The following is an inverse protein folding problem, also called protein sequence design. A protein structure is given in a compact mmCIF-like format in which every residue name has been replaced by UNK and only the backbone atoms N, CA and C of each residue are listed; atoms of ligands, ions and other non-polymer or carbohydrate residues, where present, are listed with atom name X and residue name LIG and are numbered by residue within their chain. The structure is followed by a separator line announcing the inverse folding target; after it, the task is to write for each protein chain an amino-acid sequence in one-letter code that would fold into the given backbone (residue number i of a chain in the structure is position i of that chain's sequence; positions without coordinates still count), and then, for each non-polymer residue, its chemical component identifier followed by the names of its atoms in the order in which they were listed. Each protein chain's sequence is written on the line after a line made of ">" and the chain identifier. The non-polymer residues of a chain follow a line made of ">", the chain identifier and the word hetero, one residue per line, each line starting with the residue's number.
data_IF_942348140974
#
_entry.id   IF_942348140974
#
_cell.length_a   1.000
_cell.length_b   1.000
_cell.length_c   1.000
_cell.angle_alpha   90.00
_cell.angle_beta   90.00
_cell.angle_gamma   90.00
#
_symmetry.space_group_name_H-M   'P 1'
#
loop_
_entity.id
_entity.type
_entity.pdbx_description
1 polymer ?
#
# COMPACT_ATOMS: atom_id res chain seq x y z
N UNK A 1 -47.93 -26.18 1.06
CA UNK A 1 -48.74 -24.70 1.34
C UNK A 1 -48.25 -24.01 2.26
N UNK A 2 -47.89 -22.97 2.61
CA UNK A 2 -47.50 -21.77 1.60
C UNK A 2 -46.50 -20.53 2.25
N UNK A 3 -45.80 -20.47 2.00
CA UNK A 3 -45.60 -19.28 1.21
C UNK A 3 -45.67 -18.09 2.23
N UNK A 4 -44.61 -17.38 3.20
CA UNK A 4 -43.63 -16.34 2.57
C UNK A 4 -44.19 -15.37 3.04
N UNK A 5 -43.17 -14.01 3.38
CA UNK A 5 -43.18 -12.57 3.74
C UNK A 5 -43.54 -12.16 5.32
N UNK A 6 -42.65 -11.49 5.77
CA UNK A 6 -42.35 -9.93 5.53
C UNK A 6 -41.36 -9.78 6.59
N UNK A 7 -40.44 -9.14 6.49
CA UNK A 7 -40.00 -7.73 5.71
C UNK A 7 -40.06 -6.82 6.85
N UNK A 8 -39.17 -6.60 8.03
CA UNK A 8 -38.63 -4.89 8.43
C UNK A 8 -39.69 -4.48 9.28
N UNK A 9 -39.48 -3.87 10.34
CA UNK A 9 -39.63 -2.93 11.56
C UNK A 9 -38.12 -2.73 12.00
N UNK A 10 -37.07 -1.24 11.63
CA UNK A 10 -37.68 -0.47 11.78
C UNK A 10 -37.71 -0.06 13.82
N UNK A 11 -37.35 0.43 14.90
CA UNK A 11 -36.28 1.28 14.74
C UNK A 11 -36.22 1.71 16.54
N UNK A 12 -35.39 2.80 17.05
CA UNK A 12 -35.14 3.20 18.07
C UNK A 12 -34.60 2.71 19.32
N UNK A 13 -33.90 2.71 20.28
CA UNK A 13 -32.92 3.97 20.69
C UNK A 13 -34.27 3.67 22.13
N UNK A 14 -32.71 3.07 23.36
CA UNK A 14 -32.53 3.86 24.67
C UNK A 14 -30.93 3.89 25.39
N UNK A 15 -30.61 5.04 24.74
CA UNK A 15 -30.08 6.25 25.49
C UNK A 15 -29.37 5.87 26.75
N UNK A 16 -28.43 5.78 27.15
CA UNK A 16 -27.40 5.55 28.43
C UNK A 16 -26.86 7.46 28.44
N UNK A 17 -27.87 8.36 28.94
CA UNK A 17 -27.28 9.49 29.18
C UNK A 17 -26.67 10.10 29.96
N UNK A 18 -25.32 11.15 30.00
CA UNK A 18 -24.36 12.10 30.53
C UNK A 18 -23.75 11.21 31.75
N UNK A 19 -22.40 11.33 31.81
CA UNK A 19 -21.43 11.50 32.74
C UNK A 19 -20.54 13.09 32.41
N UNK A 20 -20.90 14.13 32.79
CA UNK A 20 -20.65 15.86 32.30
C UNK A 20 -18.64 15.54 33.29
N UNK A 21 -17.79 14.96 32.38
CA UNK A 21 -16.52 14.90 32.65
C UNK A 21 -15.99 16.61 32.05
N UNK A 22 -16.24 17.04 32.37
CA UNK A 22 -15.76 18.90 32.16
C UNK A 22 -14.31 19.00 32.31
N UNK A 23 -13.89 19.55 30.75
CA UNK A 23 -12.37 19.96 30.30
C UNK A 23 -11.78 19.18 29.92
N UNK A 24 -11.74 18.11 28.69
CA UNK A 24 -10.55 18.03 27.98
C UNK A 24 -11.00 17.85 26.44
N UNK A 25 -10.62 18.76 25.58
CA UNK A 25 -10.99 18.35 24.21
C UNK A 25 -9.90 16.95 24.04
N UNK A 26 -10.66 16.02 23.34
CA UNK A 26 -10.15 14.51 23.00
C UNK A 26 -8.99 15.17 22.20
N UNK A 27 -7.88 14.95 22.33
CA UNK A 27 -6.59 15.22 21.49
C UNK A 27 -6.97 14.03 20.12
N UNK A 28 -7.41 14.84 18.97
CA UNK A 28 -7.77 14.09 18.06
C UNK A 28 -6.53 13.03 17.37
N UNK A 29 -6.82 11.77 17.52
CA UNK A 29 -5.89 10.78 18.06
C UNK A 29 -4.71 10.65 16.90
N UNK A 30 -3.50 10.59 17.25
CA UNK A 30 -2.71 10.02 16.32
C UNK A 30 -3.02 8.64 16.00
N UNK A 31 -3.41 8.58 14.75
CA UNK A 31 -3.59 7.74 13.83
C UNK A 31 -2.39 7.61 13.58
N UNK A 32 -1.72 5.93 14.13
CA UNK A 32 -0.76 5.03 13.79
C UNK A 32 -0.86 5.19 12.18
N UNK A 33 0.53 6.10 11.82
CA UNK A 33 0.41 6.01 10.43
C UNK A 33 0.96 4.72 9.64
N UNK A 34 0.52 4.30 8.93
CA UNK A 34 0.53 2.59 8.79
C UNK A 34 2.34 2.61 8.26
N UNK A 35 3.01 1.17 8.78
CA UNK A 35 4.63 1.35 8.30
C UNK A 35 4.67 1.19 7.28
N UNK A 36 5.85 1.67 6.67
CA UNK A 36 5.64 1.19 5.21
C UNK A 36 6.11 -0.34 4.57
N UNK A 37 5.58 -0.79 3.88
CA UNK A 37 5.77 -2.08 3.26
C UNK A 37 7.31 -2.81 3.26
N UNK A 38 7.48 -3.80 3.84
CA UNK A 38 8.53 -4.93 3.87
C UNK A 38 8.72 -4.86 2.33
N UNK A 39 10.10 -5.41 1.87
CA UNK A 39 10.81 -5.60 0.88
C UNK A 39 9.29 -7.07 -0.11
N UNK A 40 9.35 -7.98 1.69
CA UNK A 40 9.04 -9.02 1.13
C UNK A 40 7.52 -8.79 0.55
N UNK A 41 6.73 -7.69 1.06
CA UNK A 41 5.52 -7.48 0.93
C UNK A 41 5.52 -6.44 -0.57
N UNK A 42 6.15 -5.91 -0.84
CA UNK A 42 6.96 -5.47 -2.20
C UNK A 42 6.72 -6.27 -3.33
N UNK A 43 7.38 -7.42 -3.08
CA UNK A 43 8.05 -8.39 -4.31
C UNK A 43 6.30 -9.02 -4.28
N UNK A 44 5.59 -9.72 -2.93
CA UNK A 44 4.50 -10.80 -3.10
C UNK A 44 3.63 -9.90 -4.10
N UNK A 45 3.32 -8.49 -3.97
CA UNK A 45 2.90 -7.60 -4.34
C UNK A 45 3.21 -7.35 -5.50
N UNK A 46 4.12 -7.25 -6.35
CA UNK A 46 4.67 -7.39 -7.90
C UNK A 46 4.26 -8.55 -8.39
N UNK A 47 4.56 -9.83 -7.98
CA UNK A 47 4.13 -11.33 -8.07
C UNK A 47 2.66 -11.44 -8.64
N UNK A 48 1.86 -11.01 -7.79
CA UNK A 48 0.96 -11.29 -8.15
C UNK A 48 0.41 -10.69 -9.09
N UNK A 49 1.03 -8.75 -9.54
CA UNK A 49 0.26 -8.11 -10.94
C UNK A 49 1.11 -8.38 -12.03
N UNK A 50 2.14 -8.89 -11.60
CA UNK A 50 3.44 -9.01 -13.18
C UNK A 50 3.30 -10.81 -13.60
N UNK A 51 3.20 -11.41 -12.53
CA UNK A 51 3.73 -12.98 -12.46
C UNK A 51 4.86 -13.27 -12.33
N UNK A 52 5.88 -12.94 -11.90
CA UNK A 52 6.87 -12.93 -12.12
C UNK A 52 7.82 -14.69 -11.82
N UNK A 53 8.14 -14.85 -11.95
CA UNK A 53 8.98 -16.49 -12.34
C UNK A 53 9.78 -16.59 -10.85
N UNK A 54 10.24 -17.65 -10.28
CA UNK A 54 11.06 -18.09 -9.10
C UNK A 54 11.82 -17.20 -9.00
N UNK A 55 12.83 -17.41 -10.54
CA UNK A 55 13.97 -16.82 -11.02
C UNK A 55 14.14 -15.18 -10.43
N UNK A 56 13.10 -14.61 -11.31
CA UNK A 56 12.81 -13.13 -11.19
C UNK A 56 12.83 -12.55 -9.54
N UNK A 57 11.56 -13.31 -8.55
CA UNK A 57 11.30 -13.25 -7.66
C UNK A 57 12.86 -13.53 -6.82
N UNK A 58 13.96 -14.06 -6.73
CA UNK A 58 15.17 -13.95 -6.20
C UNK A 58 16.21 -12.40 -6.66
N UNK A 59 15.64 -12.54 -7.98
CA UNK A 59 16.38 -11.36 -8.11
C UNK A 59 16.24 -10.48 -8.10
N UNK A 60 14.99 -9.83 -7.77
CA UNK A 60 14.10 -8.68 -7.39
C UNK A 60 14.55 -8.41 -5.57
N UNK A 61 14.69 -9.98 -4.98
CA UNK A 61 14.87 -9.82 -3.52
C UNK A 61 16.40 -8.68 -3.25
N UNK A 62 17.61 -9.95 -4.06
CA UNK A 62 18.72 -9.37 -4.37
C UNK A 62 18.88 -7.79 -4.56
N UNK A 63 18.12 -7.07 -5.51
CA UNK A 63 18.13 -6.17 -6.05
C UNK A 63 18.05 -5.30 -4.83
N UNK A 64 16.43 -5.68 -4.10
CA UNK A 64 15.75 -4.63 -2.71
C UNK A 64 17.12 -4.88 -2.18
N UNK A 65 17.64 -5.78 -1.62
CA UNK A 65 18.61 -5.47 -0.46
C UNK A 65 19.82 -4.71 -0.86
N UNK A 66 20.37 -4.90 -2.15
CA UNK A 66 21.38 -4.15 -2.74
C UNK A 66 20.74 -2.39 -2.20
N UNK A 67 19.86 -2.12 -2.83
CA UNK A 67 19.82 -0.89 -2.74
C UNK A 67 19.16 -0.06 -1.17
N UNK A 68 18.96 -1.21 -0.21
CA UNK A 68 18.41 -0.94 1.00
C UNK A 68 18.92 0.20 2.09
N UNK A 69 20.45 0.24 1.88
CA UNK A 69 21.01 1.10 2.92
C UNK A 69 21.05 2.30 2.01
N UNK A 70 21.36 2.70 0.77
CA UNK A 70 21.53 3.28 0.05
C UNK A 70 19.91 4.70 -0.15
N UNK A 71 19.09 4.17 0.31
CA UNK A 71 17.50 4.25 0.22
C UNK A 71 17.48 5.48 1.46
N UNK A 72 17.61 4.76 2.49
CA UNK A 72 17.82 5.56 4.31
C UNK A 72 18.55 6.55 3.98
N UNK A 73 19.45 7.62 3.38
CA UNK A 73 20.00 8.46 2.47
C UNK A 73 19.30 9.29 1.91
N UNK A 74 18.63 10.05 2.48
CA UNK A 74 17.48 10.99 1.70
C UNK A 74 18.76 11.60 0.51
N UNK A 75 19.91 12.38 0.68
CA UNK A 75 20.42 12.76 -0.72
C UNK A 75 20.78 11.63 -1.58
N UNK A 76 20.93 10.37 -1.51
CA UNK A 76 21.29 9.44 -2.61
C UNK A 76 19.74 8.60 -2.59
N UNK A 77 18.75 8.33 -2.02
CA UNK A 77 17.78 7.42 -1.99
C UNK A 77 16.66 7.99 -3.48
N UNK A 78 16.66 9.10 -4.09
CA UNK A 78 16.51 9.33 -5.68
C UNK A 78 16.88 8.71 -6.22
N UNK A 79 18.19 9.01 -6.62
CA UNK A 79 19.52 8.10 -7.94
C UNK A 79 18.97 6.58 -7.17
N UNK A 80 19.22 5.93 -6.11
CA UNK A 80 19.08 4.92 -5.70
C UNK A 80 17.70 4.46 -6.18
N UNK A 81 16.69 4.88 -6.04
CA UNK A 81 15.18 4.32 -6.71
C UNK A 81 15.55 4.41 -7.79
N UNK A 82 16.09 5.43 -8.85
CA UNK A 82 16.27 5.16 -10.02
C UNK A 82 16.76 3.77 -10.68
N UNK A 83 18.29 3.96 -10.31
CA UNK A 83 18.99 2.61 -10.44
C UNK A 83 18.11 1.25 -9.94
N UNK A 84 17.74 1.22 -9.04
CA UNK A 84 17.12 0.02 -8.55
C UNK A 84 15.59 0.18 -9.54
N UNK A 85 14.94 0.86 -10.06
CA UNK A 85 14.28 0.27 -10.84
C UNK A 85 14.51 0.24 -12.18
N UNK A 86 15.58 0.56 -12.67
CA UNK A 86 16.40 0.34 -14.11
C UNK A 86 16.81 -1.37 -13.90
N UNK A 87 17.17 -1.61 -13.06
CA UNK A 87 17.65 -3.17 -12.74
C UNK A 87 16.88 -4.11 -12.75
N UNK A 88 15.52 -3.42 -11.52
CA UNK A 88 13.94 -4.36 -11.71
C UNK A 88 13.81 -4.15 -13.56
N UNK A 89 13.50 -3.38 -14.27
CA UNK A 89 12.95 -3.47 -15.32
C UNK A 89 13.70 -3.77 -16.36
N UNK A 90 15.12 -4.58 -16.33
CA UNK A 90 15.92 -5.48 -17.20
C UNK A 90 15.50 -6.58 -16.74
N UNK A 91 15.04 -7.19 -15.83
CA UNK A 91 14.61 -9.01 -15.62
C UNK A 91 13.12 -8.96 -15.98
N UNK A 92 12.53 -7.91 -16.42
CA UNK A 92 10.98 -7.97 -17.07
C UNK A 92 11.39 -8.55 -18.53
N UNK A 93 10.18 -9.18 -18.92
CA UNK A 93 9.56 -9.63 -20.16
C UNK A 93 8.98 -8.03 -20.57
N UNK A 94 9.13 -7.82 -22.18
CA UNK A 94 8.50 -6.90 -22.57
C UNK A 94 6.63 -6.85 -22.00
N UNK A 95 6.23 -7.79 -22.02
CA UNK A 95 4.75 -7.72 -21.59
C UNK A 95 4.70 -7.35 -20.02
N UNK A 96 5.69 -7.82 -19.23
CA UNK A 96 5.91 -7.35 -17.86
C UNK A 96 6.42 -5.99 -17.73
N UNK A 97 7.04 -5.36 -18.32
CA UNK A 97 7.48 -3.91 -18.57
C UNK A 97 6.19 -3.08 -18.63
N UNK A 98 5.59 -3.39 -19.90
CA UNK A 98 4.13 -2.46 -19.72
C UNK A 98 3.25 -2.68 -18.74
N UNK A 99 3.42 -3.77 -17.38
CA UNK A 99 2.61 -3.84 -16.84
C UNK A 99 3.22 -2.81 -15.85
N UNK A 100 4.32 -2.82 -15.17
CA UNK A 100 5.22 -2.42 -14.14
C UNK A 100 5.01 -1.14 -14.25
N UNK A 101 5.35 -0.43 -15.73
CA UNK A 101 5.12 1.14 -16.02
C UNK A 101 3.67 1.33 -15.81
N UNK A 102 2.64 0.42 -16.04
CA UNK A 102 1.25 1.15 -15.41
C UNK A 102 1.29 1.05 -14.11
N UNK A 103 2.31 0.16 -13.14
CA UNK A 103 1.96 0.15 -11.77
C UNK A 103 2.64 1.29 -11.10
N UNK A 104 3.95 1.43 -11.63
CA UNK A 104 4.27 2.68 -11.04
C UNK A 104 3.44 4.01 -11.06
N UNK A 105 2.88 4.24 -12.50
CA UNK A 105 2.36 5.57 -12.79
C UNK A 105 0.80 5.99 -11.89
N UNK A 106 0.27 4.18 -11.47
CA UNK A 106 -0.77 4.30 -10.38
C UNK A 106 -0.39 4.63 -8.75
N UNK A 107 0.76 4.72 -9.11
CA UNK A 107 1.58 4.92 -7.52
C UNK A 107 2.00 6.26 -7.12
N UNK A 108 2.38 6.94 -8.27
CA UNK A 108 2.34 8.43 -8.55
C UNK A 108 1.27 9.21 -8.29
N UNK A 109 0.82 9.70 -6.68
CA UNK A 109 -0.25 10.23 -6.24
C UNK A 109 -0.16 11.53 -7.28
N UNK A 110 -1.33 11.94 -7.65
CA UNK A 110 -1.60 13.29 -8.06
C UNK A 110 -1.13 14.28 -7.47
N UNK A 111 -0.12 14.88 -7.74
CA UNK A 111 0.20 16.30 -7.19
C UNK A 111 -0.81 16.91 -6.95
N UNK A 112 -1.56 17.31 -5.41
CA UNK A 112 -2.51 18.60 -5.42
C UNK A 112 -2.01 19.30 -5.40
N UNK A 113 -2.08 20.03 -7.09
CA UNK A 113 -1.94 21.76 -6.97
C UNK A 113 -2.55 22.22 -5.80
N UNK A 114 -2.00 22.91 -4.88
CA UNK A 114 -1.99 23.53 -3.80
C UNK A 114 -2.62 25.24 -4.95
#
# INVERSE_FOLDING_TARGET
>A
MKKLVMIISMVCLSTIAFAQGQGQRPAQGQGQRPEPPTTEEMIKKATAELNLSTEQVVEWTAIHEKYEDAMKDRKTAQESRKKMDEELNATLTEDQQAKYAKMKKSQERPQRKD
#
